data_IF_666922275524
#
_entry.id   IF_666922275524
#
_cell.length_a   1.000
_cell.length_b   1.000
_cell.length_c   1.000
_cell.angle_alpha   90.00
_cell.angle_beta   90.00
_cell.angle_gamma   90.00
#
_symmetry.space_group_name_H-M   'P 1'
#
loop_
_entity.id
_entity.type
_entity.pdbx_description
1 polymer ?
#
# COMPACT_ATOMS: atom_id res chain seq x y z
N UNK A 1 -16.65 -87.47 2.14
CA UNK A 1 -16.78 -86.00 1.35
C UNK A 1 -16.84 -84.75 2.01
N UNK A 2 -15.88 -84.76 2.78
CA UNK A 2 -15.19 -83.28 4.03
C UNK A 2 -14.31 -82.63 3.66
N UNK A 3 -13.73 -83.21 2.58
CA UNK A 3 -11.95 -82.87 2.32
C UNK A 3 -12.35 -81.40 0.81
N UNK A 4 -13.10 -81.55 0.48
CA UNK A 4 -13.29 -80.54 -0.36
C UNK A 4 -13.82 -79.04 -0.43
N UNK A 5 -14.71 -79.21 0.53
CA UNK A 5 -15.70 -78.30 1.32
C UNK A 5 -14.89 -77.07 2.22
N UNK A 6 -13.95 -77.82 2.82
CA UNK A 6 -12.68 -76.94 3.48
C UNK A 6 -11.55 -76.33 2.47
N UNK A 7 -11.52 -77.34 1.83
CA UNK A 7 -10.49 -76.51 0.95
C UNK A 7 -10.66 -75.67 0.03
N UNK A 8 -11.89 -75.78 -0.33
CA UNK A 8 -12.56 -74.96 -1.44
C UNK A 8 -13.18 -73.04 0.22
N UNK A 9 -13.29 -73.41 1.24
CA UNK A 9 -13.19 -72.49 2.28
C UNK A 9 -11.83 -71.53 2.59
N UNK A 10 -10.81 -72.58 2.79
CA UNK A 10 -9.67 -71.74 2.87
C UNK A 10 -9.04 -71.40 1.57
N UNK A 11 -9.57 -71.32 0.30
CA UNK A 11 -8.74 -70.46 -1.22
C UNK A 11 -9.57 -69.24 -0.83
N UNK A 12 -11.29 -69.61 -0.62
CA UNK A 12 -11.82 -68.06 -0.51
C UNK A 12 -11.11 -67.36 0.69
N UNK A 13 -10.84 -67.65 1.93
CA UNK A 13 -10.70 -66.65 2.63
C UNK A 13 -9.46 -66.23 2.52
N UNK A 14 -8.26 -67.05 1.71
CA UNK A 14 -7.04 -66.13 1.13
C UNK A 14 -7.45 -65.36 0.01
N UNK A 15 -7.88 -65.78 -0.52
CA UNK A 15 -8.60 -64.57 -1.38
C UNK A 15 -9.21 -63.22 -0.78
N UNK A 16 -9.95 -63.63 0.53
CA UNK A 16 -10.68 -61.81 0.64
C UNK A 16 -9.40 -61.53 1.39
N UNK A 17 -8.16 -62.34 2.04
CA UNK A 17 -7.29 -61.49 2.80
C UNK A 17 -6.26 -61.18 1.99
N UNK A 18 -5.97 -61.45 0.89
CA UNK A 18 -5.35 -60.63 0.00
C UNK A 18 -6.00 -59.79 -0.92
N UNK A 19 -7.13 -59.37 -1.03
CA UNK A 19 -7.89 -58.13 -1.32
C UNK A 19 -7.88 -57.07 -0.34
N UNK A 20 -8.09 -57.80 0.98
CA UNK A 20 -7.91 -56.39 1.97
C UNK A 20 -6.66 -56.15 2.32
N UNK A 21 -5.30 -57.07 2.11
CA UNK A 21 -4.34 -56.41 2.35
C UNK A 21 -3.62 -55.27 0.79
N UNK A 22 -4.57 -55.70 -0.52
CA UNK A 22 -4.36 -54.88 -1.35
C UNK A 22 -5.07 -53.79 -1.04
N UNK A 23 -6.09 -53.43 -0.79
CA UNK A 23 -6.86 -52.29 -0.36
C UNK A 23 -6.41 -51.26 0.89
N UNK A 24 -5.56 -51.97 1.94
CA UNK A 24 -4.75 -51.27 2.26
C UNK A 24 -3.33 -50.92 2.10
N UNK A 25 -3.00 -51.73 0.78
CA UNK A 25 -1.58 -50.91 0.40
C UNK A 25 -2.02 -49.70 -0.56
N UNK A 26 -2.97 -50.10 -1.74
CA UNK A 26 -3.86 -48.32 -2.17
C UNK A 26 -4.25 -47.44 -0.92
N UNK A 27 -5.05 -47.66 0.04
CA UNK A 27 -5.10 -46.57 0.88
C UNK A 27 -4.29 -45.69 1.29
N UNK A 28 -3.12 -46.53 1.84
CA UNK A 28 -1.98 -45.51 2.36
C UNK A 28 -1.29 -45.35 0.89
N UNK A 29 -1.27 -45.39 -0.08
CA UNK A 29 -0.63 -45.01 -1.42
C UNK A 29 -1.27 -43.46 -1.31
N UNK A 30 -2.47 -43.63 -1.42
CA UNK A 30 -3.17 -42.45 -1.69
C UNK A 30 -2.97 -41.54 -0.70
N UNK A 31 -3.43 -41.83 0.79
CA UNK A 31 -3.04 -41.14 1.91
C UNK A 31 -1.55 -40.29 2.11
N UNK A 32 -0.55 -41.12 1.43
CA UNK A 32 0.66 -40.48 1.24
C UNK A 32 1.24 -39.45 -0.01
N UNK A 33 -0.30 -39.39 -0.80
CA UNK A 33 -0.18 -38.74 -2.11
C UNK A 33 -0.85 -36.95 -1.96
N UNK A 34 -1.75 -37.30 -0.93
CA UNK A 34 -2.51 -36.37 -0.57
C UNK A 34 -2.24 -35.03 0.36
N UNK A 35 -0.70 -35.85 1.42
CA UNK A 35 -0.29 -34.75 2.26
C UNK A 35 -0.25 -33.50 1.44
N UNK A 36 -1.15 -32.26 1.91
CA UNK A 36 -0.84 -31.20 1.13
C UNK A 36 0.24 -30.53 2.46
N UNK A 37 1.25 -30.48 2.14
CA UNK A 37 1.82 -28.94 3.00
C UNK A 37 1.25 -27.98 2.51
N UNK A 38 0.61 -27.50 3.63
CA UNK A 38 0.31 -25.99 3.58
C UNK A 38 1.34 -25.26 4.41
N UNK A 39 2.39 -24.69 2.86
CA UNK A 39 3.40 -23.54 3.68
C UNK A 39 2.75 -22.34 3.99
N UNK A 40 1.79 -21.79 4.62
CA UNK A 40 1.53 -20.85 5.95
C UNK A 40 2.37 -20.02 5.87
N UNK A 41 2.43 -19.31 4.72
CA UNK A 41 3.17 -17.59 4.64
C UNK A 41 2.63 -16.78 5.43
N UNK A 42 3.36 -16.97 7.00
CA UNK A 42 3.15 -15.72 7.38
C UNK A 42 3.99 -14.19 6.51
N UNK A 43 3.28 -13.11 6.20
CA UNK A 43 3.58 -12.02 5.93
C UNK A 43 3.09 -11.26 6.97
N UNK A 44 4.04 -10.97 7.88
CA UNK A 44 4.07 -9.61 8.57
C UNK A 44 4.46 -8.82 7.96
N UNK A 45 3.10 -7.96 7.66
CA UNK A 45 3.59 -6.57 7.83
C UNK A 45 4.07 -5.44 8.47
N UNK A 46 5.06 -5.31 7.90
CA UNK A 46 6.30 -4.57 9.29
C UNK A 46 5.52 -3.25 9.62
N UNK A 47 5.57 -2.90 10.78
CA UNK A 47 5.34 -1.98 11.16
C UNK A 47 6.05 -0.41 10.45
N UNK A 48 4.77 0.28 9.69
CA UNK A 48 5.07 1.08 8.78
C UNK A 48 3.86 2.61 9.60
N UNK A 49 4.63 3.56 10.24
CA UNK A 49 4.01 4.78 10.55
C UNK A 49 4.55 6.02 10.87
N UNK A 50 3.20 6.48 9.78
CA UNK A 50 4.22 7.94 9.01
C UNK A 50 3.16 9.28 10.03
N UNK A 51 4.08 10.35 10.46
CA UNK A 51 3.26 11.25 11.11
C UNK A 51 3.74 12.90 10.74
N UNK A 52 2.28 13.45 10.55
CA UNK A 52 3.06 14.16 9.81
C UNK A 52 2.64 15.79 11.09
N UNK A 53 3.50 16.68 11.03
CA UNK A 53 4.00 17.32 12.13
C UNK A 53 4.05 19.23 11.60
N UNK A 54 3.37 20.14 12.54
CA UNK A 54 3.76 21.48 11.85
C UNK A 54 4.43 22.10 13.02
N UNK A 55 5.52 21.94 14.11
CA UNK A 55 5.64 22.43 15.04
C UNK A 55 5.86 23.93 15.19
N UNK A 56 6.30 24.79 14.27
CA UNK A 56 6.37 25.92 14.62
C UNK A 56 4.93 26.60 13.96
N UNK A 57 4.06 26.01 13.05
CA UNK A 57 2.93 26.74 12.49
C UNK A 57 1.89 26.98 13.81
N UNK A 58 1.54 28.68 13.61
CA UNK A 58 0.73 28.78 13.94
C UNK A 58 -0.74 29.19 13.26
N UNK A 59 -1.68 28.75 13.55
CA UNK A 59 -3.24 28.80 13.02
C UNK A 59 -3.28 30.78 12.82
N UNK A 60 -3.01 31.71 13.35
CA UNK A 60 -2.95 32.96 13.35
C UNK A 60 -2.15 33.59 12.37
N UNK A 61 -1.13 32.89 11.89
CA UNK A 61 -0.15 33.21 10.37
C UNK A 61 -1.08 32.83 9.35
N UNK A 62 -2.25 31.98 9.29
CA UNK A 62 -3.08 31.68 7.88
C UNK A 62 -4.01 32.68 7.81
N UNK A 63 -4.55 33.54 9.00
CA UNK A 63 -5.52 34.48 9.29
C UNK A 63 -4.88 36.04 8.34
N UNK A 64 -6.09 36.49 7.88
CA UNK A 64 -5.79 37.57 6.79
C UNK A 64 -4.52 37.26 5.44
N UNK A 65 -4.97 36.49 4.81
CA UNK A 65 -3.54 36.33 3.25
C UNK A 65 -4.26 37.13 2.80
N UNK A 66 -3.37 38.42 2.48
CA UNK A 66 -3.07 39.43 1.29
C UNK A 66 -2.39 38.72 0.38
N UNK A 67 -2.38 39.55 -1.22
CA UNK A 67 -1.59 38.92 -2.29
C UNK A 67 0.01 39.29 -1.97
N UNK A 68 0.82 38.69 -2.35
CA UNK A 68 2.29 38.76 -1.94
C UNK A 68 2.79 38.30 -0.98
N UNK A 69 1.76 37.90 0.33
CA UNK A 69 1.89 37.40 1.63
C UNK A 69 2.66 36.40 1.61
N UNK A 70 4.28 36.11 2.31
CA UNK A 70 4.70 35.03 2.57
C UNK A 70 4.47 34.46 3.74
N UNK A 71 3.83 33.15 3.59
CA UNK A 71 3.44 32.44 5.17
C UNK A 71 4.55 31.36 5.03
N UNK A 72 5.11 31.61 6.50
CA UNK A 72 6.08 30.44 6.73
C UNK A 72 5.01 28.93 7.46
N UNK A 73 5.37 27.84 6.68
CA UNK A 73 4.98 26.37 7.45
C UNK A 73 6.57 25.83 7.06
N UNK A 74 6.38 24.89 7.94
CA UNK A 74 7.40 24.10 8.25
C UNK A 74 6.69 22.74 8.22
N UNK A 75 5.91 21.87 7.17
CA UNK A 75 5.21 20.54 7.80
C UNK A 75 6.73 19.52 7.74
N UNK A 76 6.62 18.97 8.74
CA UNK A 76 7.52 17.90 8.96
C UNK A 76 7.14 16.20 9.04
N UNK A 77 7.50 15.36 8.24
CA UNK A 77 6.80 13.68 7.79
C UNK A 77 8.21 13.31 8.87
N UNK A 78 7.46 12.64 9.85
CA UNK A 78 8.70 11.62 10.23
C UNK A 78 8.22 10.20 10.31
N UNK A 79 8.74 9.25 10.26
CA UNK A 79 8.74 7.49 10.30
C UNK A 79 8.81 7.43 11.91
N UNK A 80 7.66 6.99 12.24
CA UNK A 80 7.77 6.70 13.44
C UNK A 80 7.87 5.39 13.54
N UNK A 81 7.41 4.30 12.44
CA UNK A 81 7.58 3.02 12.29
C UNK A 81 8.80 2.27 12.90
N UNK A 82 8.65 0.89 12.59
CA UNK A 82 9.49 0.32 12.95
C UNK A 82 10.39 -0.46 11.61
N UNK A 83 9.97 0.35 10.67
CA UNK A 83 10.41 -0.10 9.18
C UNK A 83 10.70 1.01 8.21
N UNK A 84 11.75 1.07 7.73
CA UNK A 84 11.66 1.97 6.14
C UNK A 84 10.92 1.85 5.50
N UNK A 85 10.32 2.87 5.08
CA UNK A 85 8.94 3.00 4.12
C UNK A 85 9.71 3.80 2.84
N UNK A 86 8.97 3.78 1.63
CA UNK A 86 8.71 4.95 0.78
C UNK A 86 7.59 5.82 0.95
N UNK A 87 8.01 7.00 0.97
CA UNK A 87 7.10 7.85 1.35
C UNK A 87 6.04 9.14 0.10
N UNK A 88 4.91 9.26 0.36
CA UNK A 88 4.37 10.01 -0.97
C UNK A 88 4.20 11.35 -0.30
N UNK A 89 3.85 12.53 -0.68
CA UNK A 89 3.36 13.23 -0.37
C UNK A 89 2.89 13.92 -1.30
N UNK A 90 1.53 14.21 -1.26
CA UNK A 90 0.39 15.03 -1.90
C UNK A 90 0.17 16.63 -1.12
N UNK A 91 0.11 17.23 -2.28
CA UNK A 91 0.05 18.98 -2.05
C UNK A 91 -1.10 19.63 -2.87
N UNK A 92 -2.29 19.81 -2.11
CA UNK A 92 -2.99 20.08 -3.20
C UNK A 92 -3.51 22.16 -2.73
N UNK A 93 -2.97 22.61 -4.84
CA UNK A 93 -2.85 24.19 -4.04
C UNK A 93 -4.30 24.35 -4.58
N UNK A 94 -5.00 25.30 -4.03
CA UNK A 94 -6.43 25.46 -4.61
C UNK A 94 -6.33 26.45 -5.74
N UNK A 95 -7.24 26.86 -6.90
CA UNK A 95 -7.25 27.66 -7.67
C UNK A 95 -8.32 29.13 -7.73
N UNK A 96 -8.44 29.84 -8.06
CA UNK A 96 -9.69 31.15 -8.36
C UNK A 96 -9.25 31.55 -9.76
N UNK A 97 -10.48 32.20 -9.83
CA UNK A 97 -10.34 33.56 -11.11
C UNK A 97 -9.57 34.42 -10.37
N UNK A 98 -8.54 35.04 -10.66
CA UNK A 98 -7.71 36.21 -9.91
C UNK A 98 -7.42 36.97 -11.37
N UNK A 99 -7.14 38.37 -11.45
CA UNK A 99 -6.48 39.16 -11.96
C UNK A 99 -5.22 39.96 -11.38
N UNK A 100 -4.57 39.86 -12.10
CA UNK A 100 -2.90 40.28 -12.03
C UNK A 100 -2.66 41.66 -12.38
N UNK A 101 -1.99 42.35 -11.82
CA UNK A 101 -1.51 43.92 -12.16
C UNK A 101 -0.25 43.63 -13.32
N UNK A 102 0.02 44.42 -13.80
CA UNK A 102 1.16 44.73 -14.74
C UNK A 102 2.14 45.12 -14.21
N UNK A 103 3.34 45.86 -14.20
CA UNK A 103 4.41 46.41 -13.22
C UNK A 103 3.81 47.82 -13.78
N UNK A 104 2.74 48.43 -14.92
CA UNK A 104 2.01 49.81 -15.13
C UNK A 104 0.76 50.41 -14.34
N UNK A 105 0.57 48.84 -13.94
CA UNK A 105 -0.83 48.93 -12.96
C UNK A 105 -2.08 48.50 -13.62
N UNK A 106 -2.08 48.32 -14.54
CA UNK A 106 -2.78 47.66 -15.65
C UNK A 106 -3.30 46.19 -15.13
N UNK A 107 -4.85 46.04 -15.32
CA UNK A 107 -4.95 44.84 -14.97
C UNK A 107 -5.19 43.51 -15.96
N UNK A 108 -4.33 42.47 -15.79
CA UNK A 108 -4.66 41.20 -17.38
C UNK A 108 -6.22 40.88 -16.89
N UNK A 109 -6.83 40.47 -17.85
CA UNK A 109 -7.65 39.41 -17.76
C UNK A 109 -7.61 38.21 -16.73
N UNK A 110 -8.88 38.00 -15.91
CA UNK A 110 -9.05 37.22 -15.40
C UNK A 110 -8.66 35.66 -15.78
N UNK A 111 -8.18 34.98 -14.92
CA UNK A 111 -7.40 33.56 -15.17
C UNK A 111 -7.89 32.42 -13.82
N UNK A 112 -8.16 31.45 -14.35
CA UNK A 112 -7.87 30.27 -12.86
C UNK A 112 -6.91 29.92 -12.94
N UNK A 113 -5.84 30.42 -11.23
CA UNK A 113 -4.68 29.78 -11.63
C UNK A 113 -4.13 29.53 -10.42
N UNK A 114 -3.25 28.88 -9.29
CA UNK A 114 -3.17 28.34 -8.14
C UNK A 114 -2.91 29.28 -7.20
N UNK A 115 -3.50 29.51 -6.38
CA UNK A 115 -3.58 30.55 -5.36
C UNK A 115 -2.34 31.06 -4.34
N UNK A 116 -1.07 30.13 -4.80
CA UNK A 116 -0.18 30.25 -4.05
C UNK A 116 0.87 29.68 -4.50
N UNK A 117 2.17 29.79 -4.16
CA UNK A 117 3.35 28.70 -4.76
C UNK A 117 4.12 28.20 -3.60
N UNK A 118 4.71 27.19 -3.97
CA UNK A 118 5.64 27.01 -2.56
C UNK A 118 6.98 26.02 -2.78
N UNK A 119 7.73 25.82 -1.93
CA UNK A 119 8.76 24.82 -2.58
C UNK A 119 9.03 24.41 -0.61
N UNK A 120 9.26 22.97 -1.89
CA UNK A 120 9.88 21.80 -0.95
C UNK A 120 10.99 21.65 -0.57
N UNK A 121 11.46 20.63 0.04
CA UNK A 121 13.16 20.56 0.24
C UNK A 121 13.82 19.26 -0.37
N UNK A 122 15.15 19.49 -0.30
CA UNK A 122 15.49 18.79 -0.84
C UNK A 122 15.36 17.08 -0.41
N UNK A 123 15.23 15.97 -1.14
CA UNK A 123 15.00 14.66 -1.34
C UNK A 123 13.41 14.61 -1.75
N UNK A 124 12.39 15.39 -2.03
CA UNK A 124 11.45 15.04 -2.82
C UNK A 124 11.11 15.80 -4.36
N UNK A 125 11.00 14.63 -4.86
CA UNK A 125 11.01 14.62 -6.72
C UNK A 125 9.36 14.69 -6.87
N UNK A 126 9.23 15.85 -7.44
CA UNK A 126 7.43 15.57 -8.43
C UNK A 126 7.56 14.88 -9.19
N UNK A 127 6.44 13.82 -9.30
CA UNK A 127 6.38 12.58 -10.14
C UNK A 127 5.35 12.93 -10.61
N UNK A 128 3.84 13.73 -10.17
CA UNK A 128 2.72 13.79 -10.57
C UNK A 128 1.86 15.04 -10.68
N UNK A 129 1.28 15.88 -11.84
CA UNK A 129 0.57 17.18 -11.13
C UNK A 129 -0.86 16.84 -11.72
N UNK A 130 -2.19 16.64 -11.17
CA UNK A 130 -3.25 16.61 -11.88
C UNK A 130 -3.86 18.03 -11.45
N UNK A 131 -4.49 18.36 -12.80
CA UNK A 131 -4.71 19.64 -12.51
C UNK A 131 -6.94 19.55 -12.80
N UNK A 132 -7.31 19.67 -11.65
CA UNK A 132 -8.66 20.19 -11.46
C UNK A 132 -9.42 21.57 -11.87
N UNK A 133 -10.71 21.78 -11.75
CA UNK A 133 -11.08 23.08 -11.89
C UNK A 133 -10.68 24.05 -11.19
N UNK A 134 -10.81 23.61 -9.62
CA UNK A 134 -10.83 24.17 -8.01
C UNK A 134 -9.55 23.82 -7.60
N UNK A 135 -8.68 23.33 -8.25
CA UNK A 135 -7.22 22.65 -7.35
C UNK A 135 -6.34 22.37 -8.68
N UNK A 136 -4.72 22.59 -7.99
CA UNK A 136 -3.99 21.37 -8.54
C UNK A 136 -3.16 20.79 -7.36
N UNK A 137 -2.90 19.60 -7.52
CA UNK A 137 -2.44 18.59 -7.18
C UNK A 137 -1.15 18.03 -7.71
N UNK A 138 -0.12 18.26 -6.65
CA UNK A 138 1.21 17.68 -6.70
C UNK A 138 1.49 16.61 -6.00
N UNK A 139 2.06 15.47 -6.74
CA UNK A 139 2.29 14.58 -5.91
C UNK A 139 3.77 14.07 -6.19
N UNK A 140 4.03 14.08 -4.86
CA UNK A 140 5.78 13.81 -4.65
C UNK A 140 6.34 12.16 -3.82
N UNK A 141 7.40 11.98 -4.49
CA UNK A 141 8.26 10.71 -3.85
C UNK A 141 9.12 11.42 -3.09
N UNK A 142 9.59 10.45 -1.78
CA UNK A 142 10.39 10.95 -1.45
C UNK A 142 11.83 10.11 -1.99
N UNK A 143 13.46 10.92 -2.65
CA UNK A 143 13.72 9.85 -3.50
C UNK A 143 14.83 8.94 -2.64
N UNK A 144 14.38 8.43 -1.62
CA UNK A 144 15.17 7.53 -1.08
C UNK A 144 14.13 6.44 -0.40
N UNK A 145 14.96 5.33 1.05
CA UNK A 145 14.02 4.70 1.53
C UNK A 145 13.50 6.25 2.95
N UNK A 146 12.64 6.30 3.93
CA UNK A 146 12.20 7.72 4.64
C UNK A 146 12.36 6.12 5.89
N UNK A 147 13.48 6.52 6.46
CA UNK A 147 14.30 5.87 7.96
C UNK A 147 13.84 6.14 9.03
N UNK A 148 13.34 5.07 10.19
CA UNK A 148 13.06 5.02 11.51
C UNK A 148 13.94 5.98 12.29
#
# INVERSE_FOLDING_TARGET
>A
MTNIREKISGRKNLIIAGALIALMAIGSTFAYFVDRDQVTNHFTVGDIEISVSEPNWNPSDGADITPNKVVKKDPKITNDGANDAFVFMSVKVPKANVKTANADGTLNAGANQDLFTYSVNTGWKLIKTNAFTESTEYIYAYAGLFTH
#
